data_IF_908033871281
#
_entry.id   IF_908033871281
#
_cell.length_a   1.000
_cell.length_b   1.000
_cell.length_c   1.000
_cell.angle_alpha   90.00
_cell.angle_beta   90.00
_cell.angle_gamma   90.00
#
_symmetry.space_group_name_H-M   'P 1'
#
loop_
_entity.id
_entity.type
_entity.pdbx_description
1 polymer ?
#
# COMPACT_ATOMS: atom_id res chain seq x y z
N UNK A 1 62.52 -10.92 -35.40
CA UNK A 1 62.76 -10.38 -34.42
C UNK A 1 61.54 -9.29 -34.13
N UNK A 2 60.52 -9.79 -33.60
CA UNK A 2 60.36 -9.11 -32.16
C UNK A 2 60.08 -7.99 -31.82
N UNK A 3 58.77 -7.26 -31.11
CA UNK A 3 59.16 -6.35 -30.58
C UNK A 3 57.36 -5.43 -31.06
N UNK A 4 56.20 -6.35 -30.13
CA UNK A 4 56.15 -6.53 -28.79
C UNK A 4 55.22 -5.01 -28.10
N UNK A 5 54.13 -5.32 -27.93
CA UNK A 5 53.34 -4.07 -27.58
C UNK A 5 52.88 -5.05 -25.88
N UNK A 6 53.31 -4.18 -24.97
CA UNK A 6 53.41 -4.89 -23.58
C UNK A 6 52.05 -3.66 -22.90
N UNK A 7 51.08 -4.51 -22.85
CA UNK A 7 50.02 -4.31 -21.63
C UNK A 7 50.71 -4.86 -20.34
N UNK A 8 50.33 -4.53 -19.08
CA UNK A 8 50.71 -4.48 -17.71
C UNK A 8 49.71 -5.14 -16.65
N UNK A 9 49.89 -6.21 -16.49
CA UNK A 9 49.59 -7.14 -15.41
C UNK A 9 48.80 -6.88 -14.64
N UNK A 10 47.68 -7.47 -14.41
CA UNK A 10 46.48 -8.01 -13.97
C UNK A 10 47.09 -9.36 -12.51
N UNK A 11 47.51 -9.11 -11.69
CA UNK A 11 47.59 -9.87 -10.33
C UNK A 11 46.38 -10.87 -10.21
N UNK A 12 47.08 -12.11 -10.43
CA UNK A 12 46.20 -13.54 -10.48
C UNK A 12 45.54 -13.41 -8.45
N UNK A 13 44.11 -13.55 -8.62
CA UNK A 13 43.82 -13.73 -6.85
C UNK A 13 43.64 -15.37 -7.27
N UNK A 14 43.45 -16.38 -5.68
CA UNK A 14 43.67 -17.87 -6.17
C UNK A 14 42.15 -18.25 -6.29
N UNK A 15 41.64 -19.08 -7.12
CA UNK A 15 41.06 -19.83 -7.21
C UNK A 15 40.50 -20.72 -6.37
N UNK A 16 39.30 -19.49 -5.69
CA UNK A 16 38.44 -20.27 -4.63
C UNK A 16 37.13 -21.45 -5.48
N UNK A 17 38.24 -23.10 -5.31
CA UNK A 17 37.18 -23.91 -5.39
C UNK A 17 35.13 -23.28 -5.24
N UNK A 18 34.52 -23.34 -6.10
CA UNK A 18 32.98 -23.37 -5.77
C UNK A 18 32.76 -24.66 -4.38
N UNK A 19 32.63 -24.01 -3.32
CA UNK A 19 31.94 -25.34 -2.15
C UNK A 19 30.42 -25.68 -2.87
N UNK A 20 30.42 -26.46 -3.62
CA UNK A 20 29.38 -27.10 -3.53
C UNK A 20 28.83 -27.01 -2.26
N UNK A 21 27.91 -26.67 -1.97
CA UNK A 21 26.67 -26.70 -0.94
C UNK A 21 25.86 -27.75 -1.42
N UNK A 22 26.49 -28.75 -1.65
CA UNK A 22 25.51 -30.05 -1.71
C UNK A 22 24.49 -30.27 -0.13
N UNK A 23 23.53 -29.42 -0.51
CA UNK A 23 22.49 -30.03 0.18
C UNK A 23 22.23 -31.67 -0.22
N UNK A 24 22.19 -32.50 0.38
CA UNK A 24 21.80 -33.48 -0.18
C UNK A 24 20.51 -34.13 0.25
N UNK A 25 19.65 -34.34 -1.04
CA UNK A 25 18.83 -34.39 -0.09
C UNK A 25 18.56 -36.17 0.03
N UNK A 26 18.66 -36.19 1.30
CA UNK A 26 18.26 -37.48 1.99
C UNK A 26 17.65 -38.93 0.96
N UNK A 27 18.05 -39.65 0.19
CA UNK A 27 17.58 -40.74 -0.50
C UNK A 27 18.08 -41.49 0.40
N UNK A 28 16.58 -42.05 0.76
CA UNK A 28 16.03 -43.28 1.79
C UNK A 28 16.45 -42.91 3.09
N UNK A 29 16.07 -42.89 3.64
CA UNK A 29 15.24 -43.43 5.14
C UNK A 29 13.82 -42.41 5.44
N UNK A 30 13.32 -43.72 5.96
CA UNK A 30 11.73 -43.15 6.51
C UNK A 30 11.35 -42.54 7.48
N UNK A 31 10.99 -40.91 7.05
CA UNK A 31 10.79 -40.13 8.18
C UNK A 31 9.76 -39.77 7.46
N UNK A 32 8.59 -40.18 7.77
CA UNK A 32 7.19 -39.55 7.55
C UNK A 32 6.61 -38.41 7.73
N UNK A 33 7.55 -37.78 8.43
CA UNK A 33 7.50 -36.65 9.21
C UNK A 33 7.86 -35.42 8.87
N UNK A 34 8.83 -35.57 7.92
CA UNK A 34 9.81 -34.70 7.31
C UNK A 34 9.37 -33.25 7.01
N UNK A 35 8.11 -33.78 5.81
CA UNK A 35 6.86 -32.15 5.17
C UNK A 35 6.48 -31.60 6.60
N UNK A 36 6.17 -32.44 7.34
CA UNK A 36 5.26 -31.98 8.75
C UNK A 36 6.80 -30.83 9.22
N UNK A 37 7.76 -31.38 9.69
CA UNK A 37 8.55 -30.75 10.12
C UNK A 37 9.45 -29.46 9.65
N UNK A 38 8.97 -29.44 8.22
CA UNK A 38 9.45 -28.49 7.26
C UNK A 38 8.68 -27.52 7.29
N UNK A 39 7.37 -27.55 7.57
CA UNK A 39 6.32 -26.22 7.50
C UNK A 39 5.72 -26.38 8.65
N UNK A 40 5.54 -27.17 9.75
CA UNK A 40 4.90 -26.63 11.31
C UNK A 40 6.46 -26.44 11.81
N UNK A 41 6.49 -25.29 12.11
CA UNK A 41 7.62 -25.06 13.61
C UNK A 41 7.71 -25.91 15.01
N UNK A 42 8.30 -26.34 15.78
CA UNK A 42 8.18 -26.64 16.92
C UNK A 42 6.94 -25.95 17.81
N UNK A 43 5.77 -26.33 18.42
CA UNK A 43 5.01 -25.91 18.62
C UNK A 43 3.83 -26.77 19.40
N UNK A 44 2.95 -26.85 20.58
CA UNK A 44 2.18 -27.95 20.76
C UNK A 44 1.16 -28.20 20.11
N UNK A 45 0.87 -27.02 18.76
CA UNK A 45 -0.15 -27.72 18.06
C UNK A 45 0.32 -28.84 16.44
N UNK A 46 1.99 -29.02 16.30
CA UNK A 46 2.48 -29.72 16.05
C UNK A 46 3.02 -30.88 16.48
N UNK A 47 2.22 -31.49 17.86
CA UNK A 47 2.65 -32.39 18.48
C UNK A 47 0.90 -33.09 18.18
N UNK A 48 0.18 -32.02 18.16
CA UNK A 48 -1.00 -32.48 17.97
C UNK A 48 -1.76 -32.91 16.36
N UNK A 49 -0.94 -31.90 15.84
CA UNK A 49 -0.74 -32.47 14.21
C UNK A 49 -0.40 -33.94 14.01
N UNK A 50 0.87 -34.17 14.18
CA UNK A 50 1.83 -35.62 14.42
C UNK A 50 0.56 -36.83 14.99
N UNK A 51 -0.07 -36.52 15.92
CA UNK A 51 -1.06 -37.59 16.72
C UNK A 51 -2.37 -38.05 16.09
N UNK A 52 -2.92 -36.51 15.13
CA UNK A 52 -3.89 -36.56 14.45
C UNK A 52 -3.51 -37.69 13.24
N UNK A 53 -2.26 -37.86 12.22
CA UNK A 53 -1.78 -37.60 11.19
C UNK A 53 -1.38 -39.54 12.06
N UNK A 54 -1.01 -39.59 12.89
CA UNK A 54 -0.88 -41.36 13.63
C UNK A 54 -2.08 -42.13 13.44
N UNK A 55 -3.42 -41.12 13.93
CA UNK A 55 -4.40 -41.39 14.24
C UNK A 55 -4.88 -42.01 13.10
N UNK A 56 -4.93 -41.71 11.95
CA UNK A 56 -5.70 -41.61 10.68
C UNK A 56 -4.75 -42.71 9.83
N UNK A 57 -3.59 -43.28 9.71
CA UNK A 57 -3.16 -43.92 9.35
C UNK A 57 -3.48 -45.12 8.92
N UNK A 58 -3.91 -45.79 9.26
CA UNK A 58 -4.61 -47.15 9.26
C UNK A 58 -6.07 -46.46 8.30
N UNK A 59 -6.69 -45.90 7.97
CA UNK A 59 -7.75 -45.42 6.80
C UNK A 59 -7.06 -45.74 5.54
N UNK A 60 -8.06 -46.86 4.44
CA UNK A 60 -7.68 -46.68 3.15
C UNK A 60 -8.37 -45.77 2.76
N UNK A 61 -9.86 -44.61 2.80
CA UNK A 61 -10.12 -43.69 2.76
C UNK A 61 -10.54 -42.57 4.13
N UNK A 62 -10.07 -41.26 3.64
CA UNK A 62 -10.58 -40.54 4.17
C UNK A 62 -11.44 -39.16 3.91
N UNK A 63 -11.76 -38.29 4.59
CA UNK A 63 -13.06 -37.32 4.06
C UNK A 63 -12.91 -36.07 4.90
N UNK A 64 -12.38 -35.24 3.87
CA UNK A 64 -12.28 -34.18 4.47
C UNK A 64 -13.21 -32.84 4.86
N UNK A 65 -13.68 -31.82 5.70
CA UNK A 65 -14.03 -30.28 5.36
C UNK A 65 -13.13 -29.40 5.83
N UNK A 66 -12.74 -28.73 4.64
CA UNK A 66 -11.68 -27.85 4.78
C UNK A 66 -11.78 -25.89 4.65
N UNK A 67 -11.43 -25.21 5.80
CA UNK A 67 -12.19 -23.91 5.47
C UNK A 67 -10.49 -23.32 6.14
N UNK A 68 -10.60 -22.13 5.20
CA UNK A 68 -9.88 -20.90 5.53
C UNK A 68 -10.64 -19.38 5.97
N UNK A 69 -9.93 -19.02 7.18
CA UNK A 69 -10.68 -17.48 7.33
C UNK A 69 -9.44 -16.51 7.23
N UNK A 70 -10.29 -15.45 6.89
CA UNK A 70 -9.35 -13.87 6.91
C UNK A 70 -9.98 -13.33 8.12
N UNK A 71 -9.32 -12.27 9.57
CA UNK A 71 -9.87 -11.49 10.14
C UNK A 71 -8.87 -10.37 10.07
N UNK A 72 -9.81 -9.19 9.76
CA UNK A 72 -9.34 -7.97 10.11
C UNK A 72 -9.47 -7.86 11.70
N UNK A 73 -8.76 -7.74 13.23
CA UNK A 73 -8.65 -7.43 14.57
C UNK A 73 -7.78 -6.72 14.75
N UNK A 74 -8.22 -5.89 15.65
CA UNK A 74 -7.67 -5.27 16.61
C UNK A 74 -7.41 -6.06 18.17
N UNK A 75 -6.04 -6.20 18.54
CA UNK A 75 -5.30 -6.79 19.26
C UNK A 75 -6.29 -7.27 20.78
N UNK A 76 -6.65 -7.41 21.18
CA UNK A 76 -7.34 -7.58 22.80
C UNK A 76 -7.05 -6.63 23.94
N UNK A 77 -5.94 -6.71 23.65
CA UNK A 77 -5.03 -5.48 24.98
C UNK A 77 -5.22 -3.75 24.36
N UNK A 78 -5.40 -3.54 22.96
CA UNK A 78 -5.60 -2.31 22.79
C UNK A 78 -7.30 -2.37 22.46
N UNK A 79 -8.19 -2.85 22.57
CA UNK A 79 -9.77 -2.88 22.40
C UNK A 79 -10.10 -1.51 23.75
N UNK A 80 -9.59 -1.98 24.62
CA UNK A 80 -10.34 -0.89 26.12
C UNK A 80 -9.41 0.56 25.76
N UNK A 81 -8.26 0.91 25.36
CA UNK A 81 -8.19 2.46 24.93
C UNK A 81 -8.62 3.09 24.02
N UNK A 82 -9.06 2.40 23.06
CA UNK A 82 -9.14 2.99 21.23
C UNK A 82 -11.00 3.34 20.99
N UNK A 83 -11.68 3.21 22.05
CA UNK A 83 -13.17 3.42 21.66
C UNK A 83 -13.34 5.01 20.39
N UNK A 84 -12.48 5.92 20.97
CA UNK A 84 -12.55 6.93 20.25
C UNK A 84 -11.86 7.58 19.07
N UNK A 85 -10.61 6.66 18.48
CA UNK A 85 -9.88 7.04 17.57
C UNK A 85 -9.47 5.58 17.09
N UNK A 86 -9.81 5.52 15.87
CA UNK A 86 -9.24 3.97 15.21
C UNK A 86 -8.32 4.36 14.50
N UNK A 87 -6.96 4.08 15.00
CA UNK A 87 -5.28 4.21 14.65
C UNK A 87 -5.34 2.53 13.51
N UNK A 88 -5.62 3.07 11.93
CA UNK A 88 -4.95 1.91 11.26
C UNK A 88 -4.08 1.55 11.57
N UNK A 89 -2.88 2.07 12.11
CA UNK A 89 -2.05 0.99 12.68
C UNK A 89 -2.12 0.01 13.36
N UNK A 90 -3.25 -0.28 14.28
CA UNK A 90 -3.23 -1.15 15.22
C UNK A 90 -4.11 -2.51 14.54
N UNK A 91 -4.31 -2.61 13.46
CA UNK A 91 -4.96 -3.37 12.22
C UNK A 91 -3.88 -4.80 11.99
N UNK A 92 -4.21 -6.08 12.76
CA UNK A 92 -3.53 -7.57 12.86
C UNK A 92 -4.78 -8.17 11.38
N UNK A 93 -4.20 -8.25 10.72
CA UNK A 93 -4.79 -9.52 9.27
C UNK A 93 -4.58 -10.90 10.05
N UNK A 94 -5.20 -11.63 11.27
CA UNK A 94 -5.27 -12.88 11.33
C UNK A 94 -6.02 -13.83 10.47
N UNK A 95 -5.15 -14.94 10.02
CA UNK A 95 -5.73 -15.99 9.11
C UNK A 95 -5.54 -17.30 10.07
N UNK A 96 -6.60 -18.34 9.53
CA UNK A 96 -6.46 -19.43 10.27
C UNK A 96 -6.72 -20.34 8.88
N UNK A 97 -6.45 -21.81 9.50
CA UNK A 97 -6.58 -22.82 8.53
C UNK A 97 -6.87 -23.52 9.09
N UNK A 98 -8.03 -24.67 8.79
CA UNK A 98 -8.92 -25.66 9.53
C UNK A 98 -9.04 -26.81 8.46
N UNK A 99 -8.81 -28.52 9.05
CA UNK A 99 -9.61 -28.87 8.53
C UNK A 99 -10.61 -30.10 9.59
N UNK A 100 -11.66 -30.23 9.12
CA UNK A 100 -12.19 -31.86 9.92
C UNK A 100 -12.16 -33.07 8.99
N UNK A 101 -12.06 -33.95 9.91
CA UNK A 101 -11.89 -35.74 8.90
C UNK A 101 -13.51 -35.63 9.25
N UNK A 102 -13.99 -36.50 8.42
CA UNK A 102 -15.60 -36.79 8.88
C UNK A 102 -15.99 -37.84 9.40
N UNK A 103 -15.18 -38.77 9.28
CA UNK A 103 -15.27 -40.49 9.95
C UNK A 103 -14.84 -40.47 11.25
N UNK A 104 -13.88 -40.12 11.49
CA UNK A 104 -13.48 -39.99 13.12
C UNK A 104 -13.62 -38.85 13.47
N UNK A 105 -14.12 -37.67 13.13
CA UNK A 105 -14.59 -36.54 13.75
C UNK A 105 -12.80 -35.50 13.84
N UNK A 106 -11.62 -35.94 14.11
CA UNK A 106 -10.11 -35.22 14.24
C UNK A 106 -10.19 -33.85 13.24
N UNK A 107 -9.95 -33.18 13.99
CA UNK A 107 -10.14 -32.19 13.91
C UNK A 107 -8.61 -31.50 14.12
N UNK A 108 -8.13 -30.73 13.14
CA UNK A 108 -6.97 -29.45 13.27
C UNK A 108 -7.72 -27.99 13.04
N UNK A 109 -6.96 -27.24 13.96
CA UNK A 109 -7.14 -25.68 13.42
C UNK A 109 -5.57 -25.03 13.71
N UNK A 110 -4.92 -24.25 12.84
CA UNK A 110 -3.50 -23.50 13.35
C UNK A 110 -3.80 -22.21 12.81
N UNK A 111 -3.05 -21.21 13.40
CA UNK A 111 -3.18 -19.52 12.94
C UNK A 111 -2.03 -19.93 11.96
N UNK A 112 -2.48 -19.10 10.63
CA UNK A 112 -1.52 -18.75 9.37
C UNK A 112 -0.69 -17.13 10.16
N UNK A 113 0.45 -17.04 9.70
CA UNK A 113 1.31 -15.81 9.91
C UNK A 113 1.54 -15.23 7.92
N UNK A 114 1.74 -14.16 7.94
CA UNK A 114 2.41 -13.42 6.91
C UNK A 114 1.20 -13.45 5.80
N UNK A 115 1.24 -12.55 4.78
CA UNK A 115 0.36 -12.67 3.45
C UNK A 115 -0.52 -12.93 3.31
N UNK A 116 -1.25 -12.12 3.90
CA UNK A 116 -2.83 -12.60 4.75
C UNK A 116 -3.25 -12.42 2.81
N UNK A 117 -4.38 -13.12 2.85
CA UNK A 117 -4.67 -13.65 1.25
C UNK A 117 -5.99 -14.80 1.96
N UNK A 118 -7.61 -14.40 1.66
CA UNK A 118 -8.82 -15.72 1.94
C UNK A 118 -8.03 -16.73 1.35
N UNK A 119 -7.80 -17.08 -0.39
CA UNK A 119 -7.41 -18.08 -1.02
C UNK A 119 -6.40 -18.61 -0.29
N UNK A 120 -5.40 -17.96 0.58
CA UNK A 120 -4.01 -18.74 1.02
C UNK A 120 -4.60 -19.11 2.24
N UNK A 121 -5.26 -19.06 3.09
CA UNK A 121 -5.79 -19.50 4.08
C UNK A 121 -6.04 -20.93 3.84
N UNK A 122 -7.47 -20.63 2.74
CA UNK A 122 -8.10 -21.79 2.12
C UNK A 122 -7.39 -22.83 1.42
N UNK A 123 -6.06 -22.00 0.51
CA UNK A 123 -5.29 -23.51 0.07
C UNK A 123 -4.18 -24.59 1.38
N UNK A 124 -4.20 -23.66 2.26
CA UNK A 124 -3.18 -23.73 3.30
C UNK A 124 -4.00 -25.27 4.27
N UNK A 125 -5.56 -24.35 4.13
CA UNK A 125 -6.13 -25.57 5.09
C UNK A 125 -6.49 -27.16 4.14
N UNK A 126 -6.34 -27.02 2.82
CA UNK A 126 -6.42 -28.23 1.82
C UNK A 126 -5.17 -29.17 2.17
N UNK A 127 -4.04 -27.95 1.93
CA UNK A 127 -2.85 -28.44 2.42
C UNK A 127 -2.21 -28.98 3.91
N UNK A 128 -3.20 -28.74 4.98
CA UNK A 128 -3.25 -29.44 5.62
C UNK A 128 -3.76 -30.69 5.66
N UNK A 129 -4.91 -30.88 5.51
CA UNK A 129 -5.78 -31.87 5.38
C UNK A 129 -4.59 -33.30 4.27
N UNK A 130 -3.66 -32.48 3.47
CA UNK A 130 -3.06 -33.92 2.64
C UNK A 130 -2.14 -34.17 3.36
N UNK A 131 -0.99 -33.29 4.19
CA UNK A 131 -0.06 -33.43 5.39
C UNK A 131 -0.48 -34.62 6.48
N UNK A 132 -1.17 -34.88 6.86
CA UNK A 132 -1.78 -36.07 8.11
C UNK A 132 -2.35 -37.19 7.10
N UNK A 133 -2.60 -37.08 5.74
CA UNK A 133 -2.71 -38.71 5.25
C UNK A 133 -1.35 -39.17 4.53
N UNK A 134 -1.52 -40.79 4.60
CA UNK A 134 -0.51 -41.43 4.29
C UNK A 134 -0.74 -42.02 2.89
N UNK A 135 0.50 -42.49 2.01
CA UNK A 135 0.65 -42.85 0.89
C UNK A 135 -0.14 -44.20 0.26
N UNK A 136 -1.10 -44.37 -0.52
CA UNK A 136 -2.30 -45.28 -0.91
C UNK A 136 -3.83 -44.87 -0.01
N UNK A 137 -3.05 -43.71 0.11
CA UNK A 137 -5.36 -43.43 0.93
C UNK A 137 -6.06 -43.10 -0.18
N UNK A 138 -7.15 -43.23 -0.20
CA UNK A 138 -8.37 -42.12 -1.22
C UNK A 138 -8.47 -41.06 -0.30
N UNK A 139 -8.69 -39.99 -1.17
CA UNK A 139 -9.28 -38.66 -0.15
C UNK A 139 -9.77 -37.76 -1.38
N UNK A 140 -11.07 -37.48 -0.46
CA UNK A 140 -12.06 -36.69 -0.92
C UNK A 140 -12.02 -35.49 0.06
N UNK A 141 -11.80 -34.32 -0.57
CA UNK A 141 -11.29 -33.02 0.03
C UNK A 141 -12.79 -32.04 -0.07
N UNK A 142 -13.85 -31.65 0.87
CA UNK A 142 -15.05 -30.87 0.46
C UNK A 142 -14.07 -28.80 0.68
N UNK A 143 -14.25 -28.38 -0.33
CA UNK A 143 -14.21 -26.83 0.35
C UNK A 143 -15.13 -26.20 -0.34
N UNK A 144 -15.76 -24.83 0.07
CA UNK A 144 -16.78 -23.91 -0.81
C UNK A 144 -15.62 -23.11 -1.53
N UNK A 145 -14.44 -23.43 -1.21
CA UNK A 145 -13.52 -22.08 -1.94
C UNK A 145 -13.31 -22.45 -3.17
N UNK A 146 -14.51 -22.19 -4.38
CA UNK A 146 -14.07 -21.73 -5.93
C UNK A 146 -12.86 -21.40 -6.31
N UNK A 147 -12.38 -20.40 -5.32
CA UNK A 147 -11.11 -19.83 -5.61
C UNK A 147 -9.62 -20.57 -5.46
N UNK A 148 -9.53 -21.47 -4.68
CA UNK A 148 -8.78 -22.81 -4.37
C UNK A 148 -8.83 -23.76 -5.27
N UNK A 149 -9.96 -24.44 -5.49
CA UNK A 149 -10.36 -25.18 -6.84
C UNK A 149 -9.86 -24.77 -8.18
N UNK A 150 -10.44 -23.70 -8.49
CA UNK A 150 -10.00 -22.44 -9.83
C UNK A 150 -8.40 -22.90 -9.74
N UNK A 151 -7.50 -22.38 -8.96
CA UNK A 151 -6.03 -22.00 -8.83
C UNK A 151 -5.68 -23.05 -8.99
N UNK A 152 -5.54 -24.46 -8.33
CA UNK A 152 -4.90 -25.83 -7.85
C UNK A 152 -5.21 -26.18 -9.78
N UNK A 153 -6.38 -26.45 -10.16
CA UNK A 153 -7.03 -26.79 -11.51
C UNK A 153 -5.75 -26.20 -12.45
N UNK A 154 -6.17 -24.91 -12.19
CA UNK A 154 -5.28 -23.91 -13.44
C UNK A 154 -3.99 -24.49 -13.36
N UNK A 155 -3.16 -24.36 -12.06
CA UNK A 155 -1.38 -24.98 -11.76
C UNK A 155 -1.54 -26.43 -12.61
N UNK A 156 -2.59 -27.37 -12.11
CA UNK A 156 -1.88 -28.44 -12.48
C UNK A 156 -2.50 -28.41 -14.26
N UNK A 157 -3.07 -27.74 -14.76
CA UNK A 157 -3.35 -27.76 -16.38
C UNK A 157 -2.38 -27.32 -17.21
N UNK A 158 -1.45 -26.31 -16.12
CA UNK A 158 -0.35 -25.75 -16.64
C UNK A 158 1.24 -26.41 -17.18
N UNK A 159 0.91 -27.47 -17.23
CA UNK A 159 2.08 -28.71 -17.41
C UNK A 159 2.91 -28.95 -18.31
N UNK A 160 2.52 -28.10 -19.71
CA UNK A 160 3.49 -27.70 -20.69
C UNK A 160 4.75 -26.84 -20.40
N UNK A 161 4.63 -25.83 -19.74
CA UNK A 161 6.01 -25.05 -19.56
C UNK A 161 6.12 -24.85 -17.40
N UNK A 162 5.55 -25.12 -16.46
CA UNK A 162 5.57 -24.94 -15.14
C UNK A 162 6.48 -23.69 -15.18
N UNK A 163 6.17 -22.25 -15.29
CA UNK A 163 6.70 -21.13 -14.53
C UNK A 163 5.89 -20.67 -13.53
N UNK A 164 6.29 -20.94 -12.66
CA UNK A 164 5.94 -20.68 -11.21
C UNK A 164 6.06 -19.39 -10.41
N UNK A 165 6.51 -18.24 -11.99
CA UNK A 165 6.82 -17.63 -11.74
C UNK A 165 5.13 -16.29 -12.08
N UNK A 166 3.95 -17.08 -12.24
CA UNK A 166 2.44 -17.02 -12.44
C UNK A 166 1.66 -16.33 -11.35
N UNK A 167 2.01 -17.62 -10.90
CA UNK A 167 0.82 -17.76 -9.31
C UNK A 167 1.29 -17.22 -7.84
N UNK A 168 0.33 -16.88 -7.57
CA UNK A 168 0.25 -16.50 -5.91
C UNK A 168 0.20 -17.83 -5.33
N UNK A 169 0.68 -17.58 -3.95
CA UNK A 169 1.11 -19.24 -2.91
C UNK A 169 1.62 -19.90 -3.68
N UNK A 170 2.76 -19.77 -4.69
CA UNK A 170 3.00 -20.93 -5.65
C UNK A 170 3.52 -22.06 -4.96
N UNK A 171 4.46 -21.90 -3.57
CA UNK A 171 4.78 -23.13 -2.55
C UNK A 171 4.05 -24.12 -2.40
N UNK A 172 2.76 -23.71 -1.94
CA UNK A 172 1.41 -24.30 -1.24
C UNK A 172 1.29 -24.86 -2.40
N UNK A 173 0.94 -24.32 -3.67
CA UNK A 173 0.36 -24.86 -4.97
C UNK A 173 1.39 -26.34 -5.50
N UNK A 174 2.81 -26.34 -4.83
CA UNK A 174 3.92 -26.88 -5.70
C UNK A 174 3.65 -28.10 -4.75
N UNK A 175 3.45 -27.75 -3.30
CA UNK A 175 3.58 -29.00 -2.61
C UNK A 175 1.88 -30.07 -3.04
N UNK A 176 1.06 -29.17 -2.98
CA UNK A 176 -0.31 -30.24 -3.44
C UNK A 176 -0.21 -31.00 -4.77
N UNK A 177 0.23 -30.35 -6.05
CA UNK A 177 0.60 -30.89 -6.99
C UNK A 177 1.87 -32.26 -6.62
N UNK A 178 2.73 -31.74 -5.83
CA UNK A 178 3.95 -33.02 -5.71
C UNK A 178 3.13 -34.22 -5.14
N UNK A 179 2.37 -34.13 -4.06
CA UNK A 179 1.54 -35.02 -3.54
C UNK A 179 0.46 -35.32 -4.01
N UNK A 180 -0.43 -34.87 -5.26
CA UNK A 180 -1.35 -35.37 -5.89
C UNK A 180 -0.51 -36.49 -6.87
N UNK A 181 0.49 -35.71 -7.13
CA UNK A 181 1.73 -36.45 -7.87
C UNK A 181 1.95 -37.74 -8.08
N UNK A 182 2.19 -38.10 -6.33
CA UNK A 182 3.35 -39.08 -5.73
C UNK A 182 1.86 -40.23 -5.59
N UNK A 183 0.50 -38.99 -5.33
CA UNK A 183 -0.60 -40.42 -5.56
C UNK A 183 -1.22 -40.75 -6.59
N UNK A 184 -0.82 -40.62 -7.88
CA UNK A 184 -0.88 -41.30 -9.06
C UNK A 184 -0.13 -41.82 -9.68
N UNK A 185 0.99 -42.21 -8.72
CA UNK A 185 2.35 -43.43 -9.41
C UNK A 185 1.75 -45.10 -9.34
N UNK A 186 0.51 -44.78 -9.26
CA UNK A 186 -0.40 -46.41 -9.48
C UNK A 186 -0.45 -46.54 -11.43
N UNK A 187 0.30 -44.94 -12.64
CA UNK A 187 0.24 -45.08 -13.72
C UNK A 187 1.76 -45.93 -14.34
N UNK A 188 1.86 -46.32 -15.02
CA UNK A 188 3.53 -47.42 -15.04
C UNK A 188 4.21 -46.10 -15.94
N UNK A 189 4.23 -45.05 -15.71
CA UNK A 189 5.02 -44.11 -16.26
C UNK A 189 5.68 -43.18 -15.94
N UNK A 190 7.13 -43.51 -15.69
CA UNK A 190 7.89 -42.54 -14.68
C UNK A 190 8.84 -41.77 -15.52
N UNK A 191 8.14 -40.44 -15.26
CA UNK A 191 8.95 -38.91 -15.80
C UNK A 191 10.12 -38.59 -14.54
N UNK A 192 11.52 -38.68 -14.78
CA UNK A 192 12.26 -37.79 -13.64
C UNK A 192 12.12 -36.67 -13.96
N UNK A 193 10.92 -35.81 -13.06
CA UNK A 193 11.19 -34.76 -12.34
C UNK A 193 12.13 -33.76 -11.72
N UNK A 194 13.02 -33.30 -13.17
CA UNK A 194 14.19 -32.20 -12.14
C UNK A 194 13.12 -31.17 -12.38
N UNK A 195 13.42 -30.61 -11.06
CA UNK A 195 12.39 -29.24 -10.55
C UNK A 195 13.53 -27.79 -10.74
N UNK A 196 13.51 -27.31 -11.57
CA UNK A 196 13.81 -26.18 -11.75
C UNK A 196 13.21 -24.72 -11.20
N UNK A 197 13.03 -24.76 -10.56
CA UNK A 197 13.64 -22.94 -10.19
C UNK A 197 14.54 -22.17 -11.02
N UNK A 198 15.14 -23.04 -12.01
CA UNK A 198 16.76 -23.13 -12.40
C UNK A 198 16.83 -21.91 -13.63
N UNK A 199 16.90 -20.92 -13.74
CA UNK A 199 18.02 -20.22 -14.66
C UNK A 199 19.65 -21.44 -13.61
N UNK A 200 20.40 -21.96 -14.55
CA UNK A 200 21.71 -23.22 -14.43
C UNK A 200 22.98 -22.38 -13.69
N UNK A 201 22.69 -21.27 -12.98
CA UNK A 201 23.33 -20.35 -12.38
C UNK A 201 23.00 -19.54 -11.13
N UNK A 202 21.92 -19.93 -10.54
CA UNK A 202 21.63 -19.35 -9.15
C UNK A 202 20.28 -19.76 -8.67
N UNK A 203 20.05 -20.47 -7.15
CA UNK A 203 19.51 -21.02 -6.41
C UNK A 203 19.04 -20.04 -5.12
N UNK A 204 17.94 -19.23 -6.18
CA UNK A 204 17.23 -17.70 -5.46
C UNK A 204 15.74 -18.32 -5.23
N UNK A 205 15.19 -17.78 -4.10
CA UNK A 205 13.69 -17.58 -3.58
C UNK A 205 14.15 -16.53 -3.15
N UNK A 206 13.56 -15.33 -3.45
CA UNK A 206 12.94 -14.00 -3.02
C UNK A 206 12.39 -13.93 -1.34
N UNK A 207 13.50 -13.26 -0.44
CA UNK A 207 12.99 -13.65 0.84
C UNK A 207 13.09 -11.37 1.07
N UNK A 208 11.84 -11.17 1.80
CA UNK A 208 11.25 -10.08 2.23
C UNK A 208 11.82 -9.88 3.98
N UNK A 209 13.63 -9.65 4.10
CA UNK A 209 13.51 -9.67 6.05
C UNK A 209 13.77 -11.51 6.01
N UNK A 210 13.40 -12.09 7.03
CA UNK A 210 13.35 -13.35 6.79
C UNK A 210 12.15 -14.34 6.48
N UNK A 211 11.24 -13.08 6.04
CA UNK A 211 10.13 -14.38 5.18
C UNK A 211 9.69 -14.05 4.04
N UNK A 212 9.76 -15.44 3.30
CA UNK A 212 9.92 -16.02 1.93
C UNK A 212 8.61 -15.14 1.25
N UNK A 213 8.81 -14.80 0.11
CA UNK A 213 8.24 -14.15 -0.88
C UNK A 213 7.15 -15.18 -1.57
N UNK A 214 5.79 -15.40 -1.12
CA UNK A 214 4.83 -16.12 -1.93
C UNK A 214 3.80 -15.46 -2.86
N UNK A 215 4.33 -14.28 -2.79
CA UNK A 215 2.90 -13.64 -4.14
C UNK A 215 3.95 -13.50 -5.16
N UNK A 216 3.17 -12.91 -6.53
CA UNK A 216 3.91 -12.28 -7.65
C UNK A 216 4.75 -11.71 -7.23
N UNK A 217 5.96 -11.39 -8.06
CA UNK A 217 7.02 -10.55 -7.06
C UNK A 217 6.97 -8.84 -7.82
N UNK A 218 6.76 -9.20 -9.29
CA UNK A 218 6.45 -7.35 -9.39
C UNK A 218 5.48 -7.16 -8.87
N UNK A 219 4.40 -7.69 -8.73
CA UNK A 219 3.31 -6.67 -7.48
C UNK A 219 3.67 -6.95 -6.13
N UNK A 220 4.53 -7.43 -5.47
CA UNK A 220 5.16 -7.52 -4.59
C UNK A 220 6.63 -6.05 -4.14
N UNK A 221 6.63 -5.93 -5.27
CA UNK A 221 7.77 -4.89 -5.80
C UNK A 221 7.58 -3.63 -5.76
N UNK A 222 5.90 -3.50 -6.75
CA UNK A 222 5.00 -2.82 -6.85
C UNK A 222 4.39 -1.91 -5.99
N UNK A 223 3.81 -2.68 -4.84
CA UNK A 223 3.91 -2.44 -3.53
C UNK A 223 4.72 -1.78 -2.81
N UNK A 224 5.70 -2.36 -2.30
CA UNK A 224 6.99 -2.03 -1.30
C UNK A 224 7.46 -0.68 -2.39
N UNK A 225 7.48 -0.18 -3.05
CA UNK A 225 8.13 0.83 -3.99
C UNK A 225 7.09 1.99 -3.99
N UNK A 226 5.50 1.68 -4.05
CA UNK A 226 4.23 2.37 -3.19
C UNK A 226 4.35 2.99 -1.56
N UNK A 227 4.57 2.14 -1.19
CA UNK A 227 4.62 2.33 0.29
C UNK A 227 6.18 3.07 0.59
N UNK A 228 7.10 2.65 -0.10
CA UNK A 228 8.15 3.82 0.73
C UNK A 228 7.93 4.99 -0.54
N UNK A 229 7.53 5.77 -1.57
CA UNK A 229 7.04 6.53 -1.70
C UNK A 229 6.33 7.31 -1.14
N UNK A 230 5.19 6.52 -0.18
CA UNK A 230 4.04 7.34 0.39
C UNK A 230 4.85 7.76 1.67
N UNK A 231 5.41 6.64 2.41
CA UNK A 231 6.24 7.30 3.57
C UNK A 231 7.10 8.15 3.45
N UNK A 232 7.87 8.21 2.09
CA UNK A 232 9.06 9.59 1.55
C UNK A 232 8.16 10.52 1.87
N UNK A 233 7.03 10.84 1.42
CA UNK A 233 6.14 12.12 1.01
C UNK A 233 5.54 12.21 2.73
N UNK A 234 5.31 11.25 3.42
CA UNK A 234 4.31 11.56 4.76
C UNK A 234 5.83 12.27 5.69
N UNK A 235 7.29 11.72 5.39
CA UNK A 235 7.89 12.27 6.35
C UNK A 235 8.82 13.81 6.26
N UNK A 236 7.95 14.12 4.95
CA UNK A 236 8.64 15.56 4.70
C UNK A 236 8.52 16.86 5.48
N UNK A 237 8.99 17.21 5.94
CA UNK A 237 8.82 18.18 7.18
C UNK A 237 7.61 19.48 7.15
N UNK A 238 7.21 19.28 5.56
CA UNK A 238 5.64 19.89 5.22
C UNK A 238 4.44 19.31 5.95
N UNK A 239 4.69 18.42 5.99
CA UNK A 239 3.57 17.20 6.09
C UNK A 239 3.76 16.77 7.55
N UNK A 240 4.37 17.52 8.32
CA UNK A 240 4.68 16.80 9.98
C UNK A 240 3.32 16.93 10.84
N UNK A 241 3.18 18.59 10.87
CA UNK A 241 2.14 18.74 11.69
C UNK A 241 0.73 17.91 11.23
N UNK A 242 0.56 17.75 10.09
CA UNK A 242 -0.25 16.80 9.40
C UNK A 242 -0.69 15.29 9.90
N UNK A 243 1.02 14.89 9.53
CA UNK A 243 0.89 13.43 9.77
C UNK A 243 2.06 12.49 10.86
N UNK A 244 2.57 13.50 11.43
CA UNK A 244 2.97 13.64 12.96
C UNK A 244 2.34 13.74 13.82
N UNK A 245 2.39 15.46 13.93
CA UNK A 245 1.59 16.13 15.40
C UNK A 245 0.11 16.12 15.16
N UNK A 246 -0.31 16.26 14.21
CA UNK A 246 -1.92 15.96 13.60
C UNK A 246 -2.52 17.29 14.18
N UNK A 247 -1.56 17.93 14.11
CA UNK A 247 -2.18 19.87 15.13
C UNK A 247 -3.09 20.12 13.97
N UNK A 248 -3.49 20.26 12.92
CA UNK A 248 -3.78 20.58 12.03
C UNK A 248 -4.51 19.17 10.65
N UNK A 249 -5.58 19.05 10.50
CA UNK A 249 -6.27 18.51 9.59
C UNK A 249 -7.21 19.02 8.61
N UNK A 250 -6.49 18.29 7.01
CA UNK A 250 -6.85 18.66 5.89
C UNK A 250 -8.03 18.06 5.41
N UNK A 251 -8.81 18.45 4.59
CA UNK A 251 -9.89 17.71 3.86
C UNK A 251 -9.01 17.60 2.07
N UNK A 252 -8.48 16.53 2.54
CA UNK A 252 -7.42 15.80 1.21
C UNK A 252 -8.28 15.47 0.13
N UNK A 253 -9.62 15.09 0.08
CA UNK A 253 -10.57 15.29 -0.98
C UNK A 253 -10.13 16.43 -1.91
N UNK A 254 -10.40 17.73 -1.21
CA UNK A 254 -10.90 18.55 -2.03
C UNK A 254 -9.53 19.29 -2.24
N UNK A 255 -8.13 19.00 -1.97
CA UNK A 255 -6.87 18.99 -2.96
C UNK A 255 -7.10 18.54 -4.20
N UNK A 256 -7.20 16.90 -3.84
CA UNK A 256 -7.21 16.06 -4.99
C UNK A 256 -7.96 16.39 -6.04
N UNK A 257 -9.25 16.67 -5.55
CA UNK A 257 -10.21 16.74 -7.17
C UNK A 257 -9.74 18.23 -7.35
N UNK A 258 -9.16 18.97 -6.72
CA UNK A 258 -8.69 20.20 -7.36
C UNK A 258 -7.39 20.18 -8.41
N UNK A 259 -6.57 19.40 -8.00
CA UNK A 259 -5.83 18.24 -8.71
C UNK A 259 -5.70 17.76 -10.09
N UNK A 260 -7.09 16.97 -10.08
CA UNK A 260 -7.44 16.11 -11.47
C UNK A 260 -8.46 17.03 -12.42
N UNK A 261 -9.36 18.03 -11.49
CA UNK A 261 -9.94 19.19 -12.27
C UNK A 261 -8.79 19.84 -13.58
N UNK A 262 -7.69 20.27 -12.78
CA UNK A 262 -6.52 20.79 -13.64
C UNK A 262 -6.15 19.48 -14.33
N UNK A 263 -5.44 18.29 -14.37
CA UNK A 263 -5.09 17.69 -14.78
C UNK A 263 -5.94 16.78 -16.19
N UNK A 264 -6.87 16.58 -15.83
CA UNK A 264 -8.12 15.94 -16.12
C UNK A 264 -7.40 14.55 -17.17
N UNK A 265 -8.21 13.70 -18.44
CA UNK A 265 -7.49 12.86 -18.56
C UNK A 265 -6.46 12.78 -19.50
N UNK A 266 -5.70 13.68 -20.06
CA UNK A 266 -4.49 14.25 -20.47
C UNK A 266 -4.30 15.69 -20.47
N UNK A 267 -3.23 16.31 -20.32
CA UNK A 267 -2.73 17.62 -19.97
C UNK A 267 -2.79 17.87 -21.73
N UNK A 268 -3.76 18.75 -22.33
CA UNK A 268 -3.65 19.10 -23.55
C UNK A 268 -2.77 20.83 -23.63
N UNK A 269 -2.52 21.30 -23.30
CA UNK A 269 -2.27 22.65 -22.90
C UNK A 269 -1.22 22.80 -22.52
N UNK A 270 0.25 23.59 -22.62
CA UNK A 270 1.33 24.67 -21.98
C UNK A 270 0.50 25.31 -20.74
N UNK A 271 -0.50 25.63 -20.83
CA UNK A 271 -1.26 26.70 -19.90
C UNK A 271 -1.59 25.65 -18.74
N UNK A 272 -2.21 24.80 -18.82
CA UNK A 272 -2.93 23.46 -18.18
C UNK A 272 -1.71 22.88 -17.20
N UNK A 273 -0.57 22.50 -18.22
CA UNK A 273 0.35 21.60 -17.60
C UNK A 273 1.57 22.74 -16.52
N UNK A 274 1.70 23.97 -16.61
CA UNK A 274 1.86 25.12 -15.63
C UNK A 274 1.30 25.63 -14.95
N UNK A 275 0.16 25.46 -14.66
CA UNK A 275 -1.28 25.35 -13.64
C UNK A 275 -0.68 24.19 -12.77
N UNK A 276 -0.70 23.24 -13.53
CA UNK A 276 -0.45 21.45 -12.53
C UNK A 276 0.50 21.73 -12.16
N UNK A 277 1.53 21.91 -12.88
CA UNK A 277 3.39 22.06 -11.99
C UNK A 277 2.99 23.16 -10.95
N UNK A 278 2.65 24.33 -11.29
CA UNK A 278 2.48 25.43 -9.84
C UNK A 278 1.67 24.54 -9.05
N UNK A 279 0.50 24.26 -8.83
CA UNK A 279 -0.51 23.77 -7.75
C UNK A 279 0.50 22.55 -7.23
N UNK A 280 1.12 21.90 -7.79
CA UNK A 280 2.30 20.69 -7.15
C UNK A 280 3.59 21.15 -6.30
N UNK A 281 4.18 22.35 -6.89
CA UNK A 281 4.53 23.42 -6.25
C UNK A 281 4.15 24.15 -5.03
N UNK A 282 3.12 24.68 -5.17
CA UNK A 282 2.37 24.74 -4.06
C UNK A 282 2.38 23.99 -2.78
N UNK A 283 1.87 22.84 -3.21
CA UNK A 283 1.74 21.59 -1.89
C UNK A 283 2.62 21.37 -1.71
N UNK A 284 3.78 21.30 -1.98
CA UNK A 284 5.06 20.85 -1.77
C UNK A 284 6.00 22.10 -0.82
N UNK A 285 4.98 23.34 -1.42
CA UNK A 285 5.56 24.64 -0.60
C UNK A 285 7.48 24.70 -1.23
N UNK A 286 7.55 24.41 -2.66
CA UNK A 286 8.61 24.61 -3.40
C UNK A 286 8.76 25.60 -4.49
N UNK A 287 7.67 26.56 -3.75
CA UNK A 287 7.95 28.00 -5.02
C UNK A 287 9.08 28.66 -4.54
N UNK A 288 9.80 29.33 -5.71
CA UNK A 288 11.01 30.13 -5.50
C UNK A 288 11.08 31.13 -4.47
N UNK A 289 10.97 31.09 -3.19
CA UNK A 289 10.70 32.51 -2.12
C UNK A 289 12.27 32.38 -1.59
N UNK A 290 12.57 33.55 -0.98
CA UNK A 290 13.85 33.69 -0.75
C UNK A 290 14.14 32.61 0.19
N UNK A 291 13.51 31.85 1.44
CA UNK A 291 13.97 30.92 2.20
C UNK A 291 14.83 29.39 1.19
N UNK A 292 14.18 29.31 0.04
CA UNK A 292 14.47 28.49 -0.69
C UNK A 292 15.72 28.48 -1.89
N UNK A 293 15.88 29.39 -2.19
CA UNK A 293 16.75 30.46 -3.07
C UNK A 293 17.78 30.40 -1.97
N UNK A 294 17.65 30.78 -1.26
CA UNK A 294 19.14 30.71 -0.06
C UNK A 294 19.46 29.03 0.16
N UNK A 295 18.66 28.23 0.13
CA UNK A 295 18.63 26.96 0.25
C UNK A 295 19.51 26.22 -0.65
N UNK A 296 19.22 26.96 -1.83
CA UNK A 296 19.74 25.95 -3.13
C UNK A 296 21.08 26.80 -3.49
N UNK A 297 21.26 28.13 -3.49
CA UNK A 297 22.59 28.53 -3.81
C UNK A 297 22.36 30.11 -3.25
N UNK A 298 23.40 29.38 -1.67
CA UNK A 298 23.49 30.21 -0.31
C UNK A 298 24.64 31.57 -0.88
N UNK A 299 25.25 31.42 -2.16
CA UNK A 299 26.44 32.48 -2.57
C UNK A 299 25.67 32.98 -3.39
N UNK A 300 24.47 33.12 -3.76
CA UNK A 300 24.13 34.30 -4.69
C UNK A 300 23.04 34.91 -3.75
N UNK A 301 22.53 34.52 -2.73
CA UNK A 301 21.04 34.94 -1.84
C UNK A 301 21.14 34.96 -0.19
N UNK A 302 22.82 35.28 0.46
CA UNK A 302 23.16 35.10 1.50
C UNK A 302 22.15 36.41 2.37
N UNK A 303 21.98 37.14 1.79
CA UNK A 303 21.26 38.50 2.51
C UNK A 303 19.86 38.72 1.81
N UNK A 304 19.21 37.88 1.29
CA UNK A 304 17.90 37.81 0.11
C UNK A 304 16.97 37.82 1.54
N UNK A 305 16.52 38.93 1.85
CA UNK A 305 15.09 39.59 2.19
C UNK A 305 14.10 39.58 1.68
N UNK A 306 12.58 39.92 2.28
CA UNK A 306 11.30 40.40 1.43
C UNK A 306 11.59 41.65 0.40
N UNK A 307 11.54 41.25 -0.93
CA UNK A 307 11.88 42.04 -1.70
C UNK A 307 10.89 43.49 -1.55
N UNK A 308 9.31 43.20 -1.13
CA UNK A 308 8.59 43.72 -1.03
C UNK A 308 8.76 44.98 0.38
N UNK A 309 9.34 44.11 1.67
CA UNK A 309 9.43 45.30 2.67
C UNK A 309 10.63 45.47 3.05
N UNK A 310 11.19 45.24 2.41
CA UNK A 310 13.00 45.56 3.09
C UNK A 310 13.34 45.21 4.21
N UNK A 311 12.62 44.38 5.02
CA UNK A 311 12.85 44.76 6.92
C UNK A 311 13.24 44.25 6.97
N UNK A 312 14.34 43.70 6.69
CA UNK A 312 15.40 42.21 6.96
C UNK A 312 14.32 40.90 7.09
N UNK A 313 13.47 41.04 6.68
CA UNK A 313 12.14 39.88 7.32
C UNK A 313 12.56 38.83 5.79
N UNK A 314 12.98 37.45 6.87
CA UNK A 314 12.95 36.25 5.87
C UNK A 314 11.77 36.11 4.98
N UNK A 315 11.91 36.16 3.41
CA UNK A 315 10.91 36.10 2.15
C UNK A 315 10.91 34.42 2.36
N UNK A 316 9.16 34.38 3.11
CA UNK A 316 8.47 33.23 3.15
C UNK A 316 7.11 33.29 2.80
N UNK A 317 6.21 32.37 2.58
CA UNK A 317 4.82 32.06 2.06
C UNK A 317 4.27 32.74 2.79
N UNK A 318 4.01 32.68 4.26
CA UNK A 318 3.42 33.39 5.32
C UNK A 318 3.82 34.78 5.09
N UNK A 319 5.10 34.76 5.35
CA UNK A 319 5.31 36.41 4.94
C UNK A 319 4.74 36.91 4.06
N UNK A 320 5.16 36.73 2.88
CA UNK A 320 4.14 37.75 1.74
C UNK A 320 3.24 37.67 1.86
N UNK A 321 1.80 36.64 2.57
CA UNK A 321 0.79 36.60 2.72
C UNK A 321 0.15 38.18 3.43
N UNK A 322 1.18 38.14 4.56
CA UNK A 322 1.01 39.32 5.35
C UNK A 322 1.76 40.22 5.31
N UNK A 323 2.61 40.47 4.27
CA UNK A 323 3.85 41.34 3.97
C UNK A 323 2.65 42.79 3.84
N UNK A 324 3.16 43.66 5.08
CA UNK A 324 2.50 45.54 4.70
C UNK A 324 2.10 45.99 3.65
N UNK A 325 3.66 45.80 2.68
CA UNK A 325 3.38 46.82 1.10
C UNK A 325 2.82 45.62 0.22
N UNK A 326 2.38 44.25 0.64
CA UNK A 326 1.55 43.54 -0.03
C UNK A 326 0.51 43.79 0.26
N UNK A 327 -0.42 45.09 0.46
CA UNK A 327 -1.56 44.90 0.92
C UNK A 327 -2.40 45.19 0.13
N UNK A 328 -1.83 46.00 -1.34
CA UNK A 328 -2.67 45.98 -2.35
C UNK A 328 -3.39 45.03 -3.48
N UNK A 329 -2.44 43.74 -3.36
CA UNK A 329 -2.55 42.58 -3.55
C UNK A 329 -3.50 41.92 -3.03
N UNK A 330 -3.29 42.15 -1.97
CA UNK A 330 -4.59 41.16 -0.99
C UNK A 330 -5.51 41.42 -1.03
N UNK A 331 -5.92 42.87 -1.23
CA UNK A 331 -7.29 43.71 -1.57
C UNK A 331 -7.97 43.07 -2.59
N UNK A 332 -6.99 42.89 -3.86
CA UNK A 332 -7.39 42.69 -5.12
C UNK A 332 -7.94 41.15 -5.13
N UNK A 333 -6.88 40.14 -4.59
CA UNK A 333 -7.59 38.83 -4.11
C UNK A 333 -8.87 38.81 -3.65
N UNK A 334 -8.94 39.45 -2.38
CA UNK A 334 -10.11 39.17 -1.43
C UNK A 334 -11.38 40.04 -2.87
N UNK A 335 -11.24 40.90 -3.30
CA UNK A 335 -12.10 41.31 -4.09
C UNK A 335 -12.61 40.31 -5.33
N UNK A 336 -11.56 40.18 -6.25
CA UNK A 336 -11.64 38.46 -7.03
C UNK A 336 -12.37 37.26 -6.18
N UNK A 337 -11.89 37.34 -5.21
CA UNK A 337 -12.67 36.28 -4.16
C UNK A 337 -14.20 36.43 -4.23
N UNK A 338 -14.48 37.81 -3.77
CA UNK A 338 -15.76 38.22 -3.39
C UNK A 338 -16.84 38.40 -4.74
N UNK A 339 -15.99 38.91 -5.71
CA UNK A 339 -16.68 38.32 -7.05
C UNK A 339 -17.60 36.84 -7.55
N UNK A 340 -16.17 35.86 -7.41
CA UNK A 340 -16.19 35.12 -7.32
C UNK A 340 -17.14 33.82 -6.74
N UNK A 341 -16.95 34.15 -5.36
CA UNK A 341 -18.51 33.61 -4.80
C UNK A 341 -19.68 34.28 -4.78
N UNK A 342 -20.08 35.45 -4.97
CA UNK A 342 -20.89 36.11 -5.55
C UNK A 342 -21.70 35.90 -6.60
N UNK A 343 -21.21 35.47 -8.04
CA UNK A 343 -21.50 34.81 -9.26
C UNK A 343 -21.31 33.37 -9.01
N UNK A 344 -20.70 32.42 -8.20
CA UNK A 344 -20.71 31.32 -8.26
C UNK A 344 -22.37 30.76 -6.99
N UNK A 345 -21.98 31.13 -5.94
CA UNK A 345 -23.20 30.88 -4.97
C UNK A 345 -24.76 31.79 -5.44
N UNK A 346 -25.23 32.95 -6.20
CA UNK A 346 -26.13 33.28 -7.10
C UNK A 346 -26.55 32.22 -8.09
N UNK A 347 -25.53 31.02 -8.40
CA UNK A 347 -26.14 29.85 -9.37
C UNK A 347 -26.39 28.77 -8.81
N UNK A 348 -26.00 28.65 -7.24
CA UNK A 348 -26.70 27.56 -6.19
C UNK A 348 -27.98 28.16 -5.26
N UNK A 349 -28.49 29.41 -5.41
CA UNK A 349 -29.57 30.10 -4.56
C UNK A 349 -30.66 30.25 -6.15
N UNK A 350 -31.75 29.81 -5.47
CA UNK A 350 -33.07 29.99 -6.32
C UNK A 350 -33.00 31.97 -6.91
N UNK A 351 -33.57 31.86 -8.05
CA UNK A 351 -33.51 33.86 -8.53
C UNK A 351 -34.27 34.50 -7.94
N UNK A 352 -34.92 33.87 -6.67
CA UNK A 352 -35.41 35.12 -5.74
C UNK A 352 -34.75 35.19 -4.63
N UNK A 353 -33.92 34.91 -4.42
CA UNK A 353 -32.80 35.22 -3.33
C UNK A 353 -32.17 36.45 -3.51
N UNK A 354 -32.66 37.45 -2.70
CA UNK A 354 -31.94 39.18 -3.08
C UNK A 354 -30.98 39.02 -2.70
N UNK A 355 -29.68 39.76 -3.65
CA UNK A 355 -28.71 40.20 -3.73
C UNK A 355 -27.85 40.35 -2.01
N UNK A 356 -29.25 41.05 -1.44
CA UNK A 356 -28.39 41.17 0.21
C UNK A 356 -28.42 39.69 1.10
N UNK A 357 -29.25 39.05 0.79
CA UNK A 357 -28.80 37.55 1.20
C UNK A 357 -27.39 37.00 0.60
N UNK A 358 -27.30 37.15 -0.49
CA UNK A 358 -25.84 36.57 -0.55
C UNK A 358 -24.86 37.24 -0.56
N UNK A 359 -25.14 38.71 -0.21
CA UNK A 359 -23.43 39.43 0.71
C UNK A 359 -23.66 39.19 1.92
N UNK A 360 -25.17 39.04 2.81
CA UNK A 360 -24.49 38.74 4.27
C UNK A 360 -24.42 37.09 4.72
N UNK A 361 -24.18 36.46 3.46
CA UNK A 361 -23.69 35.15 3.57
C UNK A 361 -22.27 34.81 2.94
N UNK A 362 -21.84 35.00 2.02
CA UNK A 362 -20.19 35.80 2.20
C UNK A 362 -19.83 36.57 2.79
N UNK A 363 -20.48 37.97 3.46
CA UNK A 363 -19.12 38.31 4.43
C UNK A 363 -19.68 38.10 5.80
N UNK A 364 -20.32 36.79 6.13
CA UNK A 364 -20.65 36.49 7.22
C UNK A 364 -19.64 34.42 7.27
N UNK A 365 -19.26 34.76 6.10
CA UNK A 365 -18.31 33.26 5.61
C UNK A 365 -16.74 33.98 5.72
N UNK A 366 -16.23 34.65 4.68
CA UNK A 366 -15.20 35.45 5.12
C UNK A 366 -14.42 36.77 5.13
N UNK A 367 -15.60 37.32 5.71
CA UNK A 367 -15.68 38.80 6.91
C UNK A 367 -15.71 39.60 5.37
N UNK A 368 -16.16 41.05 5.97
CA UNK A 368 -16.20 42.43 5.41
C UNK A 368 -14.71 42.96 4.59
N UNK A 369 -13.69 42.64 5.06
CA UNK A 369 -12.19 42.80 4.43
C UNK A 369 -11.34 41.99 4.83
N UNK A 370 -9.86 42.35 3.66
CA UNK A 370 -8.96 41.65 3.67
C UNK A 370 -8.14 41.02 4.88
N UNK A 371 -8.13 41.86 6.28
CA UNK A 371 -8.15 41.71 7.46
C UNK A 371 -8.41 40.63 8.43
N UNK A 372 -10.37 40.67 8.02
CA UNK A 372 -10.66 39.26 8.34
C UNK A 372 -9.83 37.79 8.72
N UNK A 373 -10.18 37.69 9.54
CA UNK A 373 -9.36 36.45 10.26
C UNK A 373 -9.81 34.77 9.49
N UNK A 374 -10.59 35.54 9.24
CA UNK A 374 -11.53 33.93 8.61
C UNK A 374 -11.24 34.03 6.87
N UNK A 375 -10.88 35.18 6.14
CA UNK A 375 -10.35 35.21 4.90
C UNK A 375 -8.81 35.02 4.76
N UNK A 376 -8.01 35.50 5.76
CA UNK A 376 -6.28 34.83 5.91
C UNK A 376 -6.17 33.64 6.87
N UNK A 377 -7.14 33.16 6.87
CA UNK A 377 -6.88 31.39 7.60
C UNK A 377 -7.26 30.52 5.86
N UNK A 378 -8.19 30.99 5.62
CA UNK A 378 -8.64 30.64 4.27
C UNK A 378 -7.34 31.14 2.95
N UNK A 379 -6.71 31.90 2.89
CA UNK A 379 -5.61 32.62 1.97
C UNK A 379 -4.53 32.07 2.78
N UNK A 380 -4.37 31.57 3.99
CA UNK A 380 -3.35 30.94 4.01
C UNK A 380 -3.24 29.57 3.50
N UNK A 381 -4.42 28.80 3.54
CA UNK A 381 -4.59 27.08 3.89
C UNK A 381 -4.65 27.07 1.95
N UNK A 382 -5.30 28.06 1.19
CA UNK A 382 -4.84 28.21 -0.16
C UNK A 382 -3.73 28.51 -1.04
N UNK A 383 -2.68 29.32 0.28
CA UNK A 383 -1.42 29.44 -0.69
C UNK A 383 -0.39 28.23 -0.14
N UNK A 384 -1.32 27.21 0.29
CA UNK A 384 -0.61 26.19 0.42
C UNK A 384 -0.68 24.86 -0.49
N UNK A 385 -2.16 25.07 -0.69
CA UNK A 385 -2.91 24.46 -1.84
C UNK A 385 -4.00 23.19 -1.03
N UNK A 386 -3.90 23.78 0.21
CA UNK A 386 -4.77 22.69 1.34
C UNK A 386 -6.32 23.29 1.18
N UNK A 387 -7.14 22.72 1.60
CA UNK A 387 -8.91 23.39 2.57
C UNK A 387 -8.70 21.96 4.19
N UNK A 388 -8.83 23.37 5.26
CA UNK A 388 -8.79 23.01 6.44
C UNK A 388 -10.17 22.40 6.85
N UNK A 389 -10.03 21.39 7.66
CA UNK A 389 -11.51 20.59 7.96
C UNK A 389 -12.14 21.19 8.38
N UNK A 390 -12.04 22.20 9.22
CA UNK A 390 -13.01 22.95 10.16
C UNK A 390 -13.97 24.22 9.21
N UNK A 391 -12.92 24.87 8.19
CA UNK A 391 -13.31 25.67 7.41
C UNK A 391 -14.22 24.35 6.56
N UNK A 392 -14.03 23.63 5.72
CA UNK A 392 -14.66 22.68 4.69
C UNK A 392 -16.27 22.19 6.16
N UNK A 393 -15.97 21.84 6.99
CA UNK A 393 -17.40 21.53 7.79
C UNK A 393 -18.32 23.21 7.49
N UNK A 394 -17.49 24.13 8.49
CA UNK A 394 -18.42 24.99 8.33
C UNK A 394 -18.72 25.73 7.23
N UNK A 395 -18.38 25.53 6.08
CA UNK A 395 -18.90 25.84 4.95
C UNK A 395 -20.34 24.57 4.40
N UNK A 396 -19.73 23.79 4.71
CA UNK A 396 -21.18 22.33 4.52
C UNK A 396 -22.04 22.60 5.39
N UNK A 397 -21.90 22.93 6.48
CA UNK A 397 -23.19 23.18 7.43
C UNK A 397 -23.39 24.56 7.09
N UNK A 398 -23.30 25.65 6.72
CA UNK A 398 -23.30 26.95 6.45
C UNK A 398 -24.32 26.94 5.04
N UNK A 399 -24.09 26.18 4.46
CA UNK A 399 -24.85 26.41 3.28
C UNK A 399 -25.63 25.23 3.02
N UNK A 400 -25.61 24.16 3.92
CA UNK A 400 -26.44 22.70 3.86
C UNK A 400 -26.09 21.91 2.67
N UNK A 401 -24.94 21.97 2.08
CA UNK A 401 -24.64 21.34 1.09
C UNK A 401 -24.69 19.62 1.60
N UNK A 402 -24.96 19.04 -0.09
CA UNK A 402 -24.07 17.52 -0.09
C UNK A 402 -22.20 17.30 0.43
N UNK A 403 -22.32 16.31 0.78
CA UNK A 403 -20.50 16.33 1.20
C UNK A 403 -19.72 16.62 -0.17
N UNK A 404 -20.40 15.65 -1.59
CA UNK A 404 -19.56 15.96 -3.05
C UNK A 404 -19.50 17.19 -3.40
N UNK A 405 -20.94 17.82 -3.02
CA UNK A 405 -21.21 19.27 -3.80
C UNK A 405 -19.94 20.24 -3.04
N UNK A 406 -19.39 20.28 -1.69
CA UNK A 406 -19.09 21.05 -1.34
C UNK A 406 -17.60 20.60 -1.58
N UNK A 407 -17.44 19.40 -1.94
CA UNK A 407 -15.70 19.23 -2.44
C UNK A 407 -15.49 19.79 -3.46
N UNK A 408 -16.84 19.66 -4.55
CA UNK A 408 -16.93 20.20 -5.75
C UNK A 408 -16.06 21.65 -5.74
N UNK A 409 -16.97 22.53 -4.92
CA UNK A 409 -17.15 24.03 -4.70
C UNK A 409 -15.56 24.30 -3.92
N UNK A 410 -15.31 23.83 -2.71
CA UNK A 410 -13.74 23.98 -2.61
C UNK A 410 -12.85 23.76 -3.35
N UNK A 411 -13.05 22.85 -4.20
CA UNK A 411 -11.72 22.47 -5.07
C UNK A 411 -11.58 23.47 -6.30
N UNK A 412 -13.14 24.16 -6.84
CA UNK A 412 -12.68 25.12 -7.44
C UNK A 412 -12.39 26.33 -6.67
N UNK A 413 -12.52 26.42 -5.96
CA UNK A 413 -11.91 28.19 -4.94
C UNK A 413 -10.80 27.73 -4.71
N UNK A 414 -9.94 26.87 -4.53
CA UNK A 414 -8.71 26.09 -5.08
C UNK A 414 -7.76 26.29 -5.97
N UNK A 415 -8.36 26.54 -7.05
CA UNK A 415 -8.09 26.58 -8.13
C UNK A 415 -8.08 28.10 -9.30
#
# INVERSE_FOLDING_TARGET
MDGGNHQPHRSSLPHHKPMDCFISIPHDQRDDNIWINRWIGPSDDKDHFIKIKDSLNSFEELFFYTDGSVQNGVPSHLRQRLDDYLDYRSMVINQGAAFVEIHSNLQFFTRIVNWPSSTRAELFAIFLALLVCLRGCRIKIYTDSNCSISTITRFLCSCRKFCSRGFNNSLILIYIADELAKKGTELTTYHQLIFNFRSQNCRFSPHFEDTLIEQKLRNFLSTIGTVQSCSEWRYLQINEDVFVQRSIQYQWEVTWTAIQQVKHFRCTSSKRNSLWSFIIKILHQQLPVGRWLRKRKPALYRNFYCQFCNNEANETISHLITCPHMAHLRQSIYETLWDFLAITLSQFFDSLSSTTLVTSKINGWIGTSMQSARFMDLFKCAAIGKMDAAQFTYIQRRFKWSHCLTVLFCAKLLV
#
